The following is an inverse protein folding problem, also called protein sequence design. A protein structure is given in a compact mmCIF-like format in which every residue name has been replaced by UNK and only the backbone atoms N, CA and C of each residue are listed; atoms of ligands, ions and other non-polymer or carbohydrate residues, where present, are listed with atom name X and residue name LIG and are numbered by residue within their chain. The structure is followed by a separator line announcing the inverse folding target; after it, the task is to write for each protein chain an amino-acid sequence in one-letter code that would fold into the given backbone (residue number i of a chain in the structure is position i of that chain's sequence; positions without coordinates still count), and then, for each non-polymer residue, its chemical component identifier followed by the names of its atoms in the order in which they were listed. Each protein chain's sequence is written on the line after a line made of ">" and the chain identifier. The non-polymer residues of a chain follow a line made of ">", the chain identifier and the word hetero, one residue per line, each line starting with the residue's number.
data_IF_937217541214
#
_entry.id   IF_937217541214
#
_cell.length_a   1.000
_cell.length_b   1.000
_cell.length_c   1.000
_cell.angle_alpha   90.00
_cell.angle_beta   90.00
_cell.angle_gamma   90.00
#
_symmetry.space_group_name_H-M   'P 1'
#
loop_
_entity.id
_entity.type
_entity.pdbx_description
1 polymer ?
#
# COMPACT_ATOMS: atom_id res chain seq x y z
N UNK A 1 1.28 -1.55 18.91
CA UNK A 1 0.34 -0.89 18.18
C UNK A 1 0.41 0.26 18.40
N UNK A 2 0.13 1.56 17.81
CA UNK A 2 0.20 2.61 18.22
C UNK A 2 -1.26 3.11 18.76
N UNK A 3 -1.65 3.50 19.50
CA UNK A 3 -3.00 3.51 20.27
C UNK A 3 -3.48 5.03 20.43
N UNK A 4 -3.03 5.53 19.66
CA UNK A 4 -2.99 7.44 20.15
C UNK A 4 -4.36 7.67 19.78
N UNK A 5 -4.87 8.07 18.59
CA UNK A 5 -5.85 8.12 18.09
C UNK A 5 -6.79 6.87 17.38
N UNK A 6 -6.32 6.30 16.22
CA UNK A 6 -6.54 5.07 15.89
C UNK A 6 -5.97 4.20 16.11
N UNK A 7 -6.19 2.80 16.58
CA UNK A 7 -5.01 1.94 16.49
C UNK A 7 -4.46 1.29 15.46
N UNK A 8 -3.22 1.51 15.51
CA UNK A 8 -2.39 1.34 14.21
C UNK A 8 -1.12 0.22 14.64
N UNK A 9 -1.22 -0.89 13.58
CA UNK A 9 0.13 -1.84 13.44
C UNK A 9 1.32 -0.91 13.19
N UNK A 10 2.36 -0.74 13.51
CA UNK A 10 3.44 -0.18 13.22
C UNK A 10 5.09 -1.01 13.52
N UNK A 11 5.68 -1.53 12.42
CA UNK A 11 6.87 -2.38 12.44
C UNK A 11 7.56 -1.81 11.64
N UNK A 12 8.60 -0.98 12.63
CA UNK A 12 9.47 -0.04 11.91
C UNK A 12 10.76 -1.09 11.93
N UNK A 13 11.44 -0.96 10.89
CA UNK A 13 12.83 -1.73 10.38
C UNK A 13 13.43 -1.11 11.35
N UNK A 14 15.11 -1.84 11.50
CA UNK A 14 16.06 -1.40 11.90
C UNK A 14 16.91 -0.62 11.17
N UNK A 15 17.87 -0.24 11.81
CA UNK A 15 18.38 0.74 10.82
C UNK A 15 18.70 0.58 9.68
N UNK A 16 19.39 -0.47 9.56
CA UNK A 16 20.77 -1.12 7.86
C UNK A 16 19.46 -1.63 7.24
N UNK A 17 18.17 -2.22 7.82
CA UNK A 17 16.75 -2.95 6.74
C UNK A 17 16.63 -1.49 6.12
N UNK A 18 16.16 -0.59 7.07
CA UNK A 18 15.71 0.82 6.36
C UNK A 18 16.26 1.18 5.58
N UNK A 19 17.84 1.32 5.43
CA UNK A 19 18.79 2.10 4.73
C UNK A 19 18.96 1.32 3.13
N UNK A 20 18.38 -0.22 3.06
CA UNK A 20 18.96 -1.23 2.44
C UNK A 20 16.69 -0.66 1.59
N UNK A 21 15.82 -0.56 2.10
CA UNK A 21 14.60 -0.59 1.72
C UNK A 21 14.29 1.15 0.94
N UNK A 22 15.28 1.84 2.12
CA UNK A 22 15.42 3.38 0.85
C UNK A 22 15.84 3.12 -1.02
N UNK A 23 16.81 2.19 -0.91
CA UNK A 23 17.48 1.89 -2.03
C UNK A 23 16.63 1.02 -2.79
N UNK A 24 15.82 0.00 -2.11
CA UNK A 24 14.47 -0.33 -2.99
C UNK A 24 13.44 0.62 -3.61
N UNK A 25 13.28 1.22 -2.70
CA UNK A 25 11.96 2.55 -2.58
C UNK A 25 12.43 3.13 -4.07
N UNK A 26 13.99 3.57 -4.14
CA UNK A 26 14.34 4.08 -5.24
C UNK A 26 14.50 3.74 -6.60
N UNK A 27 14.37 2.12 -6.83
CA UNK A 27 14.44 1.69 -7.89
C UNK A 27 12.96 1.61 -8.18
N UNK A 28 12.33 1.27 -6.89
CA UNK A 28 10.69 1.01 -7.28
C UNK A 28 9.97 2.19 -8.02
N UNK A 29 10.71 3.25 -7.73
CA UNK A 29 10.20 5.24 -8.14
C UNK A 29 10.49 4.90 -9.35
N UNK A 30 11.26 4.13 -10.22
CA UNK A 30 11.29 4.32 -11.61
C UNK A 30 10.31 3.89 -12.58
N UNK A 31 9.22 2.73 -11.75
CA UNK A 31 8.51 2.50 -12.41
C UNK A 31 7.33 3.34 -12.56
N UNK A 32 6.78 3.25 -13.87
CA UNK A 32 5.99 4.29 -14.24
C UNK A 32 4.70 3.58 -13.44
N UNK A 33 4.22 4.88 -12.96
CA UNK A 33 2.61 4.50 -12.55
C UNK A 33 1.54 5.66 -12.99
N UNK A 34 0.20 5.50 -12.98
CA UNK A 34 -0.60 6.13 -13.45
C UNK A 34 -0.83 7.89 -12.43
N UNK A 35 -1.77 8.71 -13.59
CA UNK A 35 -1.30 10.10 -12.87
C UNK A 35 -2.12 10.21 -11.50
N UNK A 36 -2.87 9.57 -11.68
CA UNK A 36 -4.44 9.90 -10.42
C UNK A 36 -3.21 8.47 -9.00
N UNK A 37 -2.23 8.71 -9.41
CA UNK A 37 -1.43 7.60 -8.39
C UNK A 37 -0.57 8.45 -7.13
N UNK A 38 -1.08 8.53 -6.14
CA UNK A 38 -0.05 9.84 -5.05
C UNK A 38 0.49 9.02 -4.07
N UNK A 39 0.26 7.68 -4.32
CA UNK A 39 1.33 6.97 -3.03
C UNK A 39 2.45 6.46 -3.35
N UNK A 40 3.53 7.38 -2.34
CA UNK A 40 4.77 7.13 -2.41
C UNK A 40 5.35 7.22 -3.30
N UNK A 41 4.92 8.62 -4.30
CA UNK A 41 5.28 9.08 -5.78
C UNK A 41 6.50 10.15 -5.09
N UNK A 42 7.35 10.45 -5.62
CA UNK A 42 8.76 11.92 -5.26
C UNK A 42 7.62 13.04 -6.15
N UNK A 43 7.18 13.84 -5.28
CA UNK A 43 7.04 15.36 -6.14
C UNK A 43 4.68 15.24 -5.98
N UNK A 44 4.34 14.24 -5.48
CA UNK A 44 2.90 14.47 -5.37
C UNK A 44 2.65 13.96 -4.01
N UNK A 45 1.91 14.95 -3.35
CA UNK A 45 1.22 15.06 -1.89
C UNK A 45 -0.07 15.06 -1.68
N UNK A 46 -0.86 14.49 -0.33
CA UNK A 46 -1.99 14.29 -0.20
C UNK A 46 -2.64 15.63 -0.65
N UNK A 47 -2.43 16.77 0.05
CA UNK A 47 -2.57 18.02 -1.31
C UNK A 47 -3.06 18.24 -2.80
N UNK A 48 -1.83 17.77 -3.24
CA UNK A 48 -2.33 16.93 -4.80
C UNK A 48 -3.47 16.52 -5.03
N UNK A 49 -3.52 15.01 -4.37
CA UNK A 49 -4.32 14.20 -4.31
C UNK A 49 -5.48 14.75 -4.52
N UNK A 50 -5.93 15.77 -3.12
CA UNK A 50 -7.39 16.51 -3.11
C UNK A 50 -7.42 17.58 -3.81
N UNK A 51 -6.37 18.15 -4.70
CA UNK A 51 -6.82 18.82 -5.59
C UNK A 51 -7.84 18.23 -6.88
N UNK A 52 -7.25 17.08 -6.97
CA UNK A 52 -8.14 16.37 -8.42
C UNK A 52 -9.59 16.19 -8.30
N UNK A 53 -9.83 16.72 -7.29
CA UNK A 53 -11.69 16.70 -6.56
C UNK A 53 -12.33 17.52 -6.79
N UNK A 54 -11.53 18.91 -6.51
CA UNK A 54 -12.02 20.39 -7.00
C UNK A 54 -12.69 20.41 -8.50
N UNK A 55 -13.27 21.44 -8.34
CA UNK A 55 -14.12 21.68 -9.71
C UNK A 55 -14.78 23.17 -9.67
N UNK A 56 -15.66 23.51 -10.95
CA UNK A 56 -16.24 25.00 -10.83
C UNK A 56 -17.99 24.32 -10.21
N UNK A 57 -18.25 23.05 -9.86
CA UNK A 57 -19.42 23.00 -9.59
C UNK A 57 -19.51 22.07 -8.17
N UNK A 58 -20.55 21.38 -7.66
CA UNK A 58 -20.53 21.08 -6.65
C UNK A 58 -20.18 19.35 -7.23
N UNK A 59 -19.06 18.60 -6.45
CA UNK A 59 -18.90 17.32 -6.63
C UNK A 59 -19.77 16.57 -5.32
N UNK A 60 -20.25 15.37 -6.10
CA UNK A 60 -20.48 14.25 -4.60
C UNK A 60 -19.02 13.54 -4.64
N UNK A 61 -18.71 12.88 -3.11
CA UNK A 61 -17.86 12.60 -3.18
C UNK A 61 -18.12 11.34 -1.89
N UNK A 62 -17.38 10.36 -2.70
CA UNK A 62 -16.82 8.90 -1.68
C UNK A 62 -15.05 8.12 -1.76
N UNK A 63 -15.23 8.40 -0.50
CA UNK A 63 -14.39 7.79 -0.05
C UNK A 63 -14.10 5.98 0.24
N UNK A 64 -13.11 5.83 -0.06
CA UNK A 64 -12.88 4.27 0.47
C UNK A 64 -11.53 3.86 1.56
N UNK A 65 -11.65 2.97 2.71
CA UNK A 65 -10.37 3.39 3.48
C UNK A 65 -10.03 1.62 3.50
N UNK A 66 -9.22 1.34 3.06
CA UNK A 66 -8.67 -0.18 2.96
C UNK A 66 -8.45 -0.52 4.45
N UNK A 67 -8.93 -1.42 4.91
CA UNK A 67 -8.49 -1.77 6.24
C UNK A 67 -7.14 -2.73 6.51
N UNK A 68 -6.67 -2.30 7.29
CA UNK A 68 -5.57 -2.96 7.70
C UNK A 68 -4.67 -3.18 6.23
N UNK A 69 -4.48 -2.24 5.10
CA UNK A 69 -4.15 -2.44 3.80
C UNK A 69 -2.14 -3.15 3.74
N UNK A 70 -1.56 -2.54 4.79
CA UNK A 70 -0.20 -2.91 4.58
C UNK A 70 -0.44 -4.61 4.91
N UNK A 71 -0.91 -4.80 6.30
CA UNK A 71 -1.05 -6.04 6.65
C UNK A 71 -1.67 -7.14 6.03
N UNK A 72 -2.77 -6.61 5.00
CA UNK A 72 -3.80 -7.60 4.05
C UNK A 72 -2.83 -8.07 3.28
N UNK A 73 -1.26 -7.46 3.27
CA UNK A 73 -0.79 -7.22 1.54
C UNK A 73 0.35 -8.66 1.88
N UNK A 74 0.12 -9.81 1.58
CA UNK A 74 0.64 -11.26 1.94
C UNK A 74 2.17 -10.88 1.49
N UNK A 75 2.72 -12.17 1.92
CA UNK A 75 4.29 -11.73 1.82
C UNK A 75 4.38 -12.53 0.09
N UNK A 76 3.03 -13.77 -0.14
CA UNK A 76 2.92 -14.35 -1.42
C UNK A 76 2.82 -13.37 -2.51
N UNK A 77 1.92 -12.07 -2.24
CA UNK A 77 1.58 -11.25 -3.16
C UNK A 77 3.02 -10.39 -3.82
N UNK A 78 3.91 -9.93 -2.61
CA UNK A 78 4.50 -9.11 -2.62
C UNK A 78 6.22 -10.30 -3.38
N UNK A 79 5.81 -12.05 -3.21
CA UNK A 79 6.83 -12.00 -4.13
C UNK A 79 6.75 -12.41 -5.58
N UNK A 80 5.09 -12.54 -5.90
CA UNK A 80 4.18 -12.58 -7.21
C UNK A 80 4.97 -11.53 -7.86
N UNK A 81 4.83 -10.10 -7.38
CA UNK A 81 4.51 -8.95 -8.22
C UNK A 81 6.06 -8.89 -8.51
N UNK A 82 7.21 -9.37 -7.50
CA UNK A 82 8.94 -9.41 -8.16
C UNK A 82 8.88 -10.65 -8.91
N UNK A 83 8.74 -11.67 -8.68
CA UNK A 83 8.74 -12.72 -9.79
C UNK A 83 8.36 -12.98 -11.24
N UNK A 84 6.48 -12.52 -11.29
CA UNK A 84 6.20 -12.39 -11.88
C UNK A 84 5.94 -11.06 -13.70
N UNK A 85 5.37 -10.11 -12.56
CA UNK A 85 5.68 -8.65 -13.03
C UNK A 85 6.31 -7.85 -12.90
N UNK A 86 7.82 -8.06 -12.57
CA UNK A 86 8.91 -7.43 -12.45
C UNK A 86 10.10 -8.80 -13.59
N UNK A 87 9.83 -9.96 -13.62
CA UNK A 87 10.39 -10.94 -13.96
C UNK A 87 11.75 -11.21 -13.43
N UNK A 88 11.61 -10.75 -12.32
CA UNK A 88 12.71 -11.55 -11.26
C UNK A 88 13.38 -13.04 -11.15
N UNK A 89 14.79 -13.57 -11.42
CA UNK A 89 15.14 -14.56 -11.15
C UNK A 89 14.27 -14.98 -9.40
N UNK A 90 14.39 -16.05 -9.14
CA UNK A 90 13.75 -16.68 -7.46
C UNK A 90 14.07 -16.37 -7.00
N UNK A 91 15.20 -16.44 -7.09
CA UNK A 91 16.36 -15.97 -5.95
C UNK A 91 16.09 -14.50 -5.34
N UNK A 92 16.24 -13.46 -6.24
CA UNK A 92 15.75 -12.53 -6.20
C UNK A 92 15.04 -11.54 -5.71
N UNK A 93 13.72 -12.50 -6.57
CA UNK A 93 11.93 -12.44 -6.07
C UNK A 93 12.01 -12.89 -4.17
N UNK A 94 12.89 -13.90 -3.84
CA UNK A 94 12.79 -14.06 -2.66
C UNK A 94 13.77 -13.43 -1.71
N UNK A 95 15.02 -12.83 -2.52
CA UNK A 95 15.65 -11.59 -0.87
C UNK A 95 14.92 -10.51 -1.16
N UNK A 96 14.19 -9.80 -2.08
CA UNK A 96 13.79 -8.73 -2.02
C UNK A 96 12.01 -8.66 -1.30
N UNK A 97 11.49 -10.10 -1.21
CA UNK A 97 10.37 -10.16 -0.46
C UNK A 97 10.77 -10.14 0.70
N UNK A 98 11.87 -11.08 1.07
CA UNK A 98 12.00 -11.38 2.50
C UNK A 98 13.16 -9.19 3.65
N UNK A 99 13.60 -8.33 2.16
CA UNK A 99 13.41 -7.31 2.87
C UNK A 99 12.65 -6.51 2.69
N UNK A 100 11.04 -6.75 2.69
CA UNK A 100 10.00 -5.97 2.34
C UNK A 100 8.94 -6.35 2.98
N UNK A 101 8.96 -7.90 3.35
CA UNK A 101 7.79 -8.27 4.32
C UNK A 101 8.14 -8.22 5.55
N UNK A 102 7.35 -8.73 6.97
CA UNK A 102 7.61 -9.21 7.92
C UNK A 102 7.87 -10.87 8.20
N UNK A 103 8.80 -11.43 8.98
CA UNK A 103 8.41 -12.53 9.13
C UNK A 103 7.93 -12.96 10.76
N UNK A 104 6.57 -13.52 10.83
CA UNK A 104 6.07 -13.08 11.96
C UNK A 104 6.68 -14.36 13.07
N UNK A 105 7.32 -15.30 12.05
CA UNK A 105 8.05 -16.18 13.46
C UNK A 105 9.30 -15.87 13.94
N UNK A 106 9.79 -14.64 13.12
CA UNK A 106 11.06 -13.95 14.33
C UNK A 106 10.52 -12.73 15.14
N UNK A 107 9.43 -12.56 15.36
CA UNK A 107 8.96 -11.70 16.86
C UNK A 107 8.95 -12.70 18.03
N UNK A 108 8.85 -11.53 19.41
CA UNK A 108 8.97 -12.00 19.75
C UNK A 108 7.15 -12.55 20.12
N UNK A 109 7.15 -13.32 21.80
CA UNK A 109 5.68 -14.08 21.94
C UNK A 109 4.42 -12.72 21.88
N UNK A 110 4.95 -12.24 22.97
CA UNK A 110 4.21 -10.77 23.22
C UNK A 110 3.71 -9.94 22.15
N UNK A 111 4.63 -9.63 21.36
CA UNK A 111 4.02 -8.49 20.07
C UNK A 111 3.68 -9.59 18.88
N UNK A 112 3.88 -10.61 19.11
CA UNK A 112 2.95 -11.42 18.57
C UNK A 112 1.60 -11.68 18.32
N UNK A 113 1.62 -11.87 19.67
CA UNK A 113 0.23 -11.83 20.21
C UNK A 113 -0.96 -10.26 20.26
N UNK A 114 0.06 -9.33 20.27
CA UNK A 114 -0.57 -7.72 19.98
C UNK A 114 -0.75 -7.82 18.33
N UNK A 115 0.02 -8.57 17.61
CA UNK A 115 -0.68 -8.51 15.72
C UNK A 115 -1.25 -9.00 15.50
N UNK A 116 -1.56 -10.58 15.98
CA UNK A 116 -2.50 -11.45 16.55
C UNK A 116 -4.22 -10.45 16.73
N UNK A 117 -4.19 -10.25 18.04
CA UNK A 117 -5.46 -9.62 18.73
C UNK A 117 -5.76 -8.33 17.39
N UNK A 118 -5.04 -7.44 17.38
CA UNK A 118 -5.36 -5.95 16.13
C UNK A 118 -5.90 -6.98 14.68
N UNK A 119 -5.07 -7.34 14.04
CA UNK A 119 -5.50 -8.06 12.70
C UNK A 119 -6.94 -8.76 13.12
N UNK A 120 -7.27 -9.54 14.11
CA UNK A 120 -8.55 -10.37 14.06
C UNK A 120 -9.52 -9.14 14.70
N UNK A 121 -9.20 -8.38 15.24
CA UNK A 121 -10.28 -6.95 15.16
C UNK A 121 -10.75 -6.75 14.15
N UNK A 122 -10.19 -6.76 12.87
CA UNK A 122 -9.53 -6.17 11.70
C UNK A 122 -10.77 -7.03 11.10
N UNK A 123 -10.83 -8.36 11.21
CA UNK A 123 -11.13 -9.38 10.30
C UNK A 123 -10.11 -9.49 9.31
N UNK A 124 -8.99 -9.41 9.89
CA UNK A 124 -7.79 -9.25 8.41
C UNK A 124 -7.26 -11.22 8.79
N UNK A 125 -6.71 -11.71 8.25
CA UNK A 125 -6.15 -12.83 8.71
C UNK A 125 -4.32 -12.76 9.10
N UNK A 126 -3.79 -13.13 9.89
CA UNK A 126 -2.44 -12.73 10.43
C UNK A 126 -1.93 -13.91 9.42
N UNK A 127 -0.72 -13.44 8.72
CA UNK A 127 -0.01 -14.21 8.02
C UNK A 127 1.71 -12.91 7.99
N UNK A 128 2.40 -14.02 7.14
CA UNK A 128 3.76 -12.74 6.72
C UNK A 128 3.25 -12.17 5.73
N UNK A 129 3.60 -10.57 5.99
CA UNK A 129 2.82 -9.61 5.47
C UNK A 129 3.55 -8.32 4.94
N UNK A 130 3.32 -7.66 4.33
CA UNK A 130 4.23 -6.12 3.95
C UNK A 130 4.30 -5.51 5.23
N UNK A 131 5.41 -4.95 5.79
CA UNK A 131 5.86 -4.09 6.63
C UNK A 131 5.44 -2.78 6.85
N UNK A 132 4.36 -2.24 7.83
CA UNK A 132 3.83 -1.14 8.28
C UNK A 132 4.53 -0.60 8.79
N UNK A 133 4.85 0.38 7.81
CA UNK A 133 6.08 1.67 8.74
C UNK A 133 7.43 1.47 7.45
N UNK A 134 7.68 0.76 7.00
CA UNK A 134 8.99 0.09 5.98
C UNK A 134 8.91 1.58 5.18
N UNK A 135 10.10 1.74 4.30
CA UNK A 135 10.10 3.16 3.20
C UNK A 135 9.48 2.31 1.92
N UNK A 136 9.20 1.05 2.00
CA UNK A 136 8.45 0.82 0.10
C UNK A 136 7.43 0.51 0.87
N UNK A 137 6.97 0.36 1.51
CA UNK A 137 5.50 -0.29 1.71
C UNK A 137 4.12 0.95 1.13
N UNK A 138 4.93 2.09 0.84
CA UNK A 138 3.68 3.04 0.65
C UNK A 138 4.02 2.50 -1.43
N UNK A 139 4.69 2.76 -1.83
CA UNK A 139 5.13 2.05 -3.20
C UNK A 139 4.40 0.78 -3.50
N UNK A 140 5.32 -0.56 -2.73
CA UNK A 140 4.81 -1.60 -3.06
C UNK A 140 3.13 -2.21 -3.04
N UNK A 141 2.47 -1.39 -1.86
CA UNK A 141 1.33 -1.58 -1.77
C UNK A 141 0.59 -1.11 -2.73
N UNK A 142 0.80 -0.37 -3.70
CA UNK A 142 0.11 0.31 -4.99
C UNK A 142 0.78 -0.82 -5.80
N UNK A 143 1.80 -0.85 -6.04
CA UNK A 143 2.33 -1.68 -7.19
C UNK A 143 1.79 -3.54 -7.22
N UNK A 144 1.67 -4.36 -6.23
CA UNK A 144 1.55 -5.53 -5.74
C UNK A 144 -0.38 -5.57 -5.99
N UNK A 145 -1.35 -4.47 -6.27
CA UNK A 145 -2.18 -4.13 -6.19
C UNK A 145 -2.92 -3.81 -7.79
N UNK A 146 -1.52 -3.07 -8.66
CA UNK A 146 -1.77 -2.44 -9.78
C UNK A 146 -3.20 -2.95 -10.82
N UNK A 147 -3.54 -3.97 -10.64
CA UNK A 147 -4.62 -4.66 -11.47
C UNK A 147 -5.58 -4.37 -11.08
N UNK A 148 -6.09 -4.39 -9.78
CA UNK A 148 -7.05 -3.90 -8.87
C UNK A 148 -7.28 -2.69 -9.04
N UNK A 149 -6.58 -1.92 -9.09
CA UNK A 149 -6.18 -0.37 -9.05
C UNK A 149 -6.87 0.03 -10.63
N UNK A 150 -5.85 -0.35 -11.38
CA UNK A 150 -6.46 -0.74 -13.07
C UNK A 150 -8.30 -1.00 -13.46
N UNK A 151 -8.44 -1.99 -12.81
CA UNK A 151 -9.88 -2.52 -12.97
C UNK A 151 -11.10 -1.23 -12.54
N UNK A 152 -10.40 -0.20 -11.31
CA UNK A 152 -11.34 0.51 -10.63
C UNK A 152 -11.00 1.76 -11.22
N UNK A 153 -10.16 1.85 -11.94
CA UNK A 153 -9.93 3.62 -13.03
C UNK A 153 -10.77 2.99 -14.28
N UNK A 154 -10.64 2.25 -14.74
CA UNK A 154 -11.19 1.57 -15.99
C UNK A 154 -13.11 1.91 -15.46
N UNK A 155 -13.65 1.18 -14.71
CA UNK A 155 -14.36 1.33 -14.06
C UNK A 155 -14.83 3.03 -13.98
N UNK A 156 -14.00 3.60 -13.54
CA UNK A 156 -14.47 5.44 -13.01
C UNK A 156 -14.33 5.84 -14.50
N UNK A 157 -13.57 5.73 -15.42
CA UNK A 157 -13.43 6.03 -16.30
C UNK A 157 -14.80 5.95 -17.65
N UNK A 158 -15.16 4.64 -17.29
CA UNK A 158 -16.60 4.59 -18.00
C UNK A 158 -17.59 5.30 -17.66
N UNK A 159 -17.71 5.62 -16.15
CA UNK A 159 -18.99 6.41 -15.35
C UNK A 159 -18.82 8.07 -15.56
N UNK A 160 -17.78 8.54 -16.29
CA UNK A 160 -17.63 10.07 -15.75
C UNK A 160 -16.92 9.77 -14.78
N UNK A 161 -16.26 8.91 -13.79
CA UNK A 161 -15.76 9.50 -12.06
C UNK A 161 -14.54 9.33 -12.08
N UNK A 162 -13.90 10.71 -11.33
CA UNK A 162 -12.42 10.80 -10.78
C UNK A 162 -12.39 10.14 -9.69
N UNK A 163 -10.86 8.85 -10.53
CA UNK A 163 -10.61 7.99 -9.03
C UNK A 163 -9.11 8.81 -8.72
N UNK A 164 -8.78 8.76 -7.55
CA UNK A 164 -7.48 8.84 -6.82
C UNK A 164 -7.14 8.03 -6.05
N UNK A 165 -5.92 7.57 -5.75
CA UNK A 165 -5.46 6.57 -4.95
C UNK A 165 -4.33 7.27 -3.78
N UNK A 166 -4.49 7.23 -2.68
CA UNK A 166 -3.47 7.64 -1.92
C UNK A 166 -3.00 6.74 -0.96
N UNK A 167 -2.27 5.71 -1.06
CA UNK A 167 -1.84 4.80 0.04
C UNK A 167 -3.50 3.52 0.02
N UNK A 168 -3.99 3.84 1.32
CA UNK A 168 -5.18 3.46 1.18
C UNK A 168 -6.32 3.99 1.25
N UNK A 169 -6.20 5.10 0.84
CA UNK A 169 -7.75 6.06 0.47
C UNK A 169 -7.62 5.74 -0.86
N UNK A 170 -8.98 5.74 -1.23
CA UNK A 170 -9.16 5.84 -2.95
C UNK A 170 -10.66 6.77 -2.65
N UNK A 171 -9.96 7.77 -3.32
CA UNK A 171 -11.49 8.20 -3.43
C UNK A 171 -12.05 8.85 -4.92
N UNK A 172 -12.99 8.84 -5.09
CA UNK A 172 -14.11 8.89 -6.14
C UNK A 172 -14.75 10.43 -6.06
N UNK A 173 -14.92 11.09 -6.90
CA UNK A 173 -15.64 12.39 -7.25
C UNK A 173 -16.63 12.05 -8.94
N UNK A 174 -17.73 12.87 -8.73
CA UNK A 174 -18.63 12.77 -10.10
C UNK A 174 -19.07 14.23 -9.54
N UNK A 175 -19.18 14.96 -11.17
CA UNK A 175 -20.60 16.16 -10.97
C UNK A 175 -22.04 15.39 -11.22
N UNK A 176 -22.08 14.23 -11.21
CA UNK A 176 -23.11 13.54 -11.50
C UNK A 176 -23.64 12.60 -10.19
N UNK A 177 -25.39 12.78 -10.12
CA UNK A 177 -26.35 11.85 -8.82
C UNK A 177 -25.96 10.54 -9.39
#
# INVERSE_FOLDING_TARGET
>A
VDMSKKPRLIEPPQAELKTVQKRIKTLLGKIEVPDNVFSGIKGKSYSDNARQHLGEGTRNLYKIDLTAFFPSISRETVYRFFFEDLCCSPDVAEVLTNLTTIDLKKLDQKFLSEVYDFLAAKGVKCYNHLISGAPTSQILSYLVNHKMFDELQALSDNNDVIMTVYVDDVVFSSEHN
#
